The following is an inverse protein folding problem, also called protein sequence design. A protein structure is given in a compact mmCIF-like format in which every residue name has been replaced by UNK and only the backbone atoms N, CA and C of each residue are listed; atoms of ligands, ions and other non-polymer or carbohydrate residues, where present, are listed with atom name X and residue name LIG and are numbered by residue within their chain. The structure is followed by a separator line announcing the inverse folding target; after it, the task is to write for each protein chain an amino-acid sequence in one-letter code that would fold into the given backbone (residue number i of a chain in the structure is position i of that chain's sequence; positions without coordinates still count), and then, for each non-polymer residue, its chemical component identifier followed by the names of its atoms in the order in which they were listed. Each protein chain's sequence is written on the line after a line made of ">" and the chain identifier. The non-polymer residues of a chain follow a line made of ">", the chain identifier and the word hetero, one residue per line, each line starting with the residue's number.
data_IF_916855286553
#
_entry.id   IF_916855286553
#
_cell.length_a   1.000
_cell.length_b   1.000
_cell.length_c   1.000
_cell.angle_alpha   90.00
_cell.angle_beta   90.00
_cell.angle_gamma   90.00
#
_symmetry.space_group_name_H-M   'P 1'
#
loop_
_entity.id
_entity.type
_entity.pdbx_description
1 polymer ?
#
# COMPACT_ATOMS: atom_id res chain seq x y z
N UNK A 1 -22.59 1.48 11.04
CA UNK A 1 -23.37 2.10 12.17
C UNK A 1 -22.97 3.16 11.91
N UNK A 2 -22.96 4.51 12.65
CA UNK A 2 -22.53 5.57 12.42
C UNK A 2 -22.58 6.17 13.77
N UNK A 3 -22.30 6.63 14.72
CA UNK A 3 -22.11 7.06 16.32
C UNK A 3 -23.19 7.81 16.20
N UNK A 4 -23.62 8.47 16.03
CA UNK A 4 -24.98 9.05 16.09
C UNK A 4 -26.64 8.16 16.02
N UNK A 5 -26.40 7.67 14.93
CA UNK A 5 -27.55 6.47 15.39
C UNK A 5 -27.13 5.64 15.94
N UNK A 6 -25.99 5.12 16.46
CA UNK A 6 -25.86 4.05 17.14
C UNK A 6 -26.17 4.89 18.59
N UNK A 7 -25.51 5.66 18.96
CA UNK A 7 -26.18 6.68 20.28
C UNK A 7 -27.57 6.61 20.34
N UNK A 8 -28.38 6.77 19.34
CA UNK A 8 -29.68 7.15 19.82
C UNK A 8 -30.46 5.79 19.54
N UNK A 9 -30.12 4.84 19.18
CA UNK A 9 -30.47 3.25 19.28
C UNK A 9 -30.17 2.73 20.82
N UNK A 10 -29.10 2.73 21.14
CA UNK A 10 -28.69 1.91 22.59
C UNK A 10 -28.43 2.81 23.72
N UNK A 11 -28.64 4.33 23.53
CA UNK A 11 -28.24 4.72 24.89
C UNK A 11 -29.64 5.87 25.13
N UNK A 12 -30.11 5.72 26.28
CA UNK A 12 -30.86 6.46 26.79
C UNK A 12 -30.62 7.97 26.94
N UNK A 13 -30.92 8.69 26.03
CA UNK A 13 -30.23 10.22 26.18
C UNK A 13 -30.40 11.27 27.37
N UNK A 14 -29.93 11.09 28.14
CA UNK A 14 -29.71 12.12 29.46
C UNK A 14 -28.76 13.48 28.42
N UNK A 15 -29.64 14.42 28.59
CA UNK A 15 -28.58 15.60 27.96
C UNK A 15 -27.27 15.81 28.92
N UNK A 16 -27.20 15.20 30.02
CA UNK A 16 -26.07 15.37 30.87
C UNK A 16 -25.14 14.38 30.86
N UNK A 17 -25.17 13.34 29.71
CA UNK A 17 -24.08 12.12 29.81
C UNK A 17 -23.10 12.51 29.04
N UNK A 18 -22.13 12.05 30.44
CA UNK A 18 -20.24 11.74 29.73
C UNK A 18 -19.95 11.27 28.36
N UNK A 19 -20.09 11.97 27.74
CA UNK A 19 -19.62 11.91 25.72
C UNK A 19 -18.43 11.22 26.01
N UNK A 20 -17.67 11.01 26.62
CA UNK A 20 -16.68 10.88 26.37
C UNK A 20 -16.46 8.77 27.00
N UNK A 21 -17.31 8.73 27.87
CA UNK A 21 -17.69 7.35 28.21
C UNK A 21 -19.16 6.72 27.36
N UNK A 22 -19.53 7.47 26.75
CA UNK A 22 -20.36 7.30 25.58
C UNK A 22 -19.87 6.72 24.23
N UNK A 23 -18.97 7.27 24.17
CA UNK A 23 -17.52 7.47 22.53
C UNK A 23 -16.90 5.80 22.90
N UNK A 24 -16.72 6.19 24.41
CA UNK A 24 -15.92 4.54 24.64
C UNK A 24 -16.59 3.34 24.57
N UNK A 25 -17.73 3.37 25.02
CA UNK A 25 -18.97 2.14 24.71
C UNK A 25 -18.89 1.76 23.37
N UNK A 26 -19.19 2.87 22.58
CA UNK A 26 -19.74 2.99 21.19
C UNK A 26 -18.36 2.17 20.54
N UNK A 27 -17.11 2.70 20.92
CA UNK A 27 -15.50 2.33 20.08
C UNK A 27 -15.24 0.40 20.75
N UNK A 28 -15.60 0.23 21.84
CA UNK A 28 -15.86 -1.33 21.98
C UNK A 28 -17.10 -1.77 21.62
N UNK A 29 -18.15 -1.71 21.42
CA UNK A 29 -19.55 -2.03 20.79
C UNK A 29 -18.51 -2.43 18.97
N UNK A 30 -18.25 -1.36 18.50
CA UNK A 30 -17.82 -1.28 17.14
C UNK A 30 -16.47 -2.45 16.96
N UNK A 31 -15.35 -2.54 17.98
CA UNK A 31 -14.25 -3.59 17.96
C UNK A 31 -14.87 -5.19 17.67
N UNK A 32 -16.11 -5.23 18.77
CA UNK A 32 -16.05 -6.70 18.87
C UNK A 32 -17.43 -6.98 17.43
N UNK A 33 -18.30 -6.19 17.47
CA UNK A 33 -19.26 -6.09 16.47
C UNK A 33 -18.22 -6.46 14.74
N UNK A 34 -17.24 -5.68 14.47
CA UNK A 34 -16.51 -5.72 13.38
C UNK A 34 -15.67 -7.04 13.89
N UNK A 35 -14.97 -7.33 14.60
CA UNK A 35 -13.95 -8.43 14.79
C UNK A 35 -12.50 -7.68 14.50
N UNK A 36 -12.75 -6.04 14.30
CA UNK A 36 -11.38 -5.55 13.80
C UNK A 36 -10.93 -3.81 14.34
N UNK A 37 -9.66 -4.02 14.43
CA UNK A 37 -9.24 -2.80 14.95
C UNK A 37 -9.10 -1.36 13.97
N UNK A 38 -8.95 -1.70 12.83
CA UNK A 38 -9.66 -0.99 11.56
C UNK A 38 -10.55 -0.34 11.93
N UNK A 39 -11.84 -0.86 12.13
CA UNK A 39 -12.65 -0.08 11.91
C UNK A 39 -12.93 0.92 13.53
N UNK A 40 -12.42 0.46 14.33
CA UNK A 40 -12.19 1.31 15.65
C UNK A 40 -11.44 3.05 15.29
N UNK A 41 -9.90 2.28 14.78
CA UNK A 41 -9.19 3.62 14.09
C UNK A 41 -10.25 4.42 12.90
N UNK A 42 -10.67 3.73 12.00
CA UNK A 42 -11.50 4.89 11.09
C UNK A 42 -12.44 5.80 11.75
N UNK A 43 -13.38 4.93 12.96
CA UNK A 43 -14.16 5.81 13.43
C UNK A 43 -13.79 6.65 14.23
N UNK A 44 -12.54 6.67 15.27
CA UNK A 44 -11.59 7.75 15.90
C UNK A 44 -11.18 8.96 15.06
N UNK A 45 -10.57 8.55 14.15
CA UNK A 45 -10.15 9.69 12.94
C UNK A 45 -11.22 10.11 12.09
N UNK A 46 -12.23 9.89 11.98
CA UNK A 46 -13.52 10.23 11.46
C UNK A 46 -13.68 11.04 12.29
N UNK A 47 -13.83 11.03 13.45
CA UNK A 47 -14.70 12.10 14.58
C UNK A 47 -13.51 12.91 15.09
N UNK A 48 -12.46 12.47 14.84
CA UNK A 48 -11.52 13.65 14.90
C UNK A 48 -11.95 14.89 13.64
N UNK A 49 -11.93 14.42 12.92
CA UNK A 49 -11.83 15.18 11.37
C UNK A 49 -13.12 16.17 11.06
N UNK A 50 -14.66 15.68 11.85
CA UNK A 50 -15.55 16.28 12.06
C UNK A 50 -15.29 17.16 13.29
N UNK A 51 -14.89 16.69 13.80
CA UNK A 51 -14.74 17.49 14.99
C UNK A 51 -13.83 19.31 14.93
N UNK A 52 -12.49 18.87 14.04
CA UNK A 52 -11.83 19.57 13.51
C UNK A 52 -12.82 20.51 12.53
N UNK A 53 -13.15 20.27 12.44
CA UNK A 53 -14.08 21.06 10.89
C UNK A 53 -14.96 21.97 11.60
N UNK A 54 -15.65 21.37 12.57
CA UNK A 54 -17.46 22.33 13.11
C UNK A 54 -16.49 23.49 14.24
N UNK A 55 -15.17 23.38 14.68
CA UNK A 55 -14.51 24.94 15.32
C UNK A 55 -14.86 24.62 16.82
N UNK A 56 -16.16 23.77 16.96
CA UNK A 56 -16.55 23.50 18.40
C UNK A 56 -15.50 23.24 19.42
N UNK A 57 -15.63 23.85 20.58
CA UNK A 57 -15.35 23.41 22.13
C UNK A 57 -15.09 21.78 22.32
N UNK A 58 -16.68 21.15 21.54
CA UNK A 58 -17.31 20.06 22.03
C UNK A 58 -16.32 18.73 21.35
N UNK A 59 -15.20 19.01 20.53
CA UNK A 59 -14.03 18.39 20.48
C UNK A 59 -13.26 17.35 21.81
N UNK A 60 -13.91 18.30 22.83
CA UNK A 60 -12.49 17.88 24.09
C UNK A 60 -13.15 16.42 24.52
N UNK A 61 -14.04 15.35 24.55
CA UNK A 61 -14.08 14.50 24.57
C UNK A 61 -13.69 12.85 23.52
N UNK A 62 -13.34 13.16 22.53
CA UNK A 62 -12.48 12.45 21.76
C UNK A 62 -11.44 12.82 22.49
N UNK A 63 -10.65 13.60 22.92
CA UNK A 63 -9.43 13.95 22.96
C UNK A 63 -8.97 13.23 24.69
N UNK A 64 -10.05 12.88 25.45
CA UNK A 64 -10.10 12.60 26.63
C UNK A 64 -9.46 11.11 26.69
N UNK A 65 -8.45 11.22 28.01
CA UNK A 65 -7.90 10.21 28.64
C UNK A 65 -8.28 8.88 28.39
N UNK A 66 -9.72 8.52 28.70
CA UNK A 66 -10.31 7.44 28.71
C UNK A 66 -10.60 6.98 27.32
N UNK A 67 -10.87 7.84 26.40
CA UNK A 67 -10.56 7.16 25.00
C UNK A 67 -9.31 6.42 24.40
N UNK A 68 -8.27 7.20 24.99
CA UNK A 68 -7.21 6.75 24.48
C UNK A 68 -6.74 5.38 25.49
N UNK A 69 -7.14 5.28 26.69
CA UNK A 69 -7.11 4.11 27.34
C UNK A 69 -7.83 3.02 27.10
N UNK A 70 -9.13 3.09 26.44
CA UNK A 70 -9.98 2.46 25.81
C UNK A 70 -9.35 1.67 24.49
N UNK A 71 -9.12 2.64 23.45
CA UNK A 71 -8.60 2.19 22.69
C UNK A 71 -7.12 1.52 22.53
N UNK A 72 -6.60 1.75 23.23
CA UNK A 72 -5.14 1.21 23.77
C UNK A 72 -5.57 -0.47 24.57
N UNK A 73 -6.40 -0.52 25.32
CA UNK A 73 -7.16 -1.73 25.49
C UNK A 73 -7.13 -2.70 24.24
N UNK A 74 -8.31 -2.24 23.30
CA UNK A 74 -8.77 -2.81 22.25
C UNK A 74 -7.78 -3.41 21.57
N UNK A 75 -6.61 -2.50 21.25
CA UNK A 75 -5.37 -2.94 20.41
C UNK A 75 -5.01 -4.04 21.11
N UNK A 76 -4.62 -4.34 22.30
CA UNK A 76 -4.47 -5.08 23.04
C UNK A 76 -4.77 -6.44 22.79
N UNK A 77 -6.21 -6.44 22.55
CA UNK A 77 -7.26 -7.72 22.83
C UNK A 77 -7.51 -8.39 21.41
N UNK A 78 -7.36 -7.19 20.38
CA UNK A 78 -7.70 -7.09 18.91
C UNK A 78 -6.15 -7.08 17.78
N UNK A 79 -5.04 -7.30 19.08
CA UNK A 79 -4.25 -7.83 18.14
C UNK A 79 -3.45 -8.89 18.00
N UNK A 80 -3.65 -9.07 16.32
CA UNK A 80 -3.10 -10.03 15.68
C UNK A 80 -1.75 -9.94 15.76
N UNK A 81 -0.73 -11.62 15.78
CA UNK A 81 0.31 -11.44 15.03
C UNK A 81 0.26 -11.23 13.76
N UNK A 82 0.90 -9.97 13.71
CA UNK A 82 1.59 -9.22 11.87
C UNK A 82 2.18 -11.10 11.63
N UNK A 83 1.61 -11.50 10.39
CA UNK A 83 2.05 -12.50 9.77
C UNK A 83 2.60 -11.68 8.91
N UNK A 84 4.07 -11.26 9.07
CA UNK A 84 5.15 -10.66 7.83
C UNK A 84 5.12 -11.52 6.69
N UNK A 85 4.77 -11.00 5.52
CA UNK A 85 4.57 -12.09 4.24
C UNK A 85 5.91 -12.06 3.86
N UNK A 86 6.47 -13.43 3.38
CA UNK A 86 7.51 -13.34 2.73
C UNK A 86 7.74 -12.99 1.82
N UNK A 87 8.62 -12.61 1.01
CA UNK A 87 9.09 -11.74 0.39
C UNK A 87 9.34 -13.14 -0.88
N UNK A 88 8.95 -12.54 -2.46
CA UNK A 88 9.30 -13.49 -3.37
C UNK A 88 10.79 -13.80 -3.40
N UNK A 89 11.03 -15.20 -3.24
CA UNK A 89 12.50 -15.68 -3.43
C UNK A 89 13.25 -15.63 -4.84
N UNK A 90 14.44 -15.19 -4.88
CA UNK A 90 14.52 -15.57 -6.88
C UNK A 90 14.13 -16.95 -7.46
N UNK A 91 13.81 -17.69 -7.08
CA UNK A 91 13.79 -18.88 -7.69
C UNK A 91 11.98 -18.54 -7.94
N UNK A 92 11.41 -18.23 -7.10
CA UNK A 92 9.53 -18.00 -7.31
C UNK A 92 9.53 -16.91 -8.24
N UNK A 93 10.67 -16.06 -8.41
CA UNK A 93 10.32 -14.60 -9.43
C UNK A 93 10.81 -15.34 -10.77
N UNK A 94 11.86 -16.19 -11.08
CA UNK A 94 11.92 -16.72 -12.16
C UNK A 94 10.87 -17.82 -12.68
N UNK A 95 10.31 -18.53 -11.96
CA UNK A 95 8.92 -19.12 -12.20
C UNK A 95 7.92 -18.75 -12.83
N UNK A 96 7.47 -17.65 -12.17
CA UNK A 96 6.75 -16.46 -12.69
C UNK A 96 7.00 -16.19 -13.66
N UNK A 97 8.02 -15.45 -14.16
CA UNK A 97 8.92 -14.64 -15.73
C UNK A 97 8.49 -16.19 -16.58
N UNK A 98 8.66 -16.88 -16.15
CA UNK A 98 8.95 -18.42 -17.09
C UNK A 98 7.51 -18.53 -17.42
N UNK A 99 6.56 -18.87 -16.42
CA UNK A 99 4.98 -18.91 -16.69
C UNK A 99 4.38 -18.52 -17.41
N UNK A 100 4.79 -16.59 -17.50
CA UNK A 100 3.97 -15.83 -18.15
C UNK A 100 4.25 -15.44 -19.63
N UNK A 101 5.60 -16.19 -19.91
CA UNK A 101 6.56 -16.14 -21.17
C UNK A 101 6.26 -17.39 -22.17
N UNK A 102 6.13 -18.32 -21.41
CA UNK A 102 5.61 -19.59 -21.87
C UNK A 102 4.96 -20.21 -22.99
N UNK A 103 3.79 -19.15 -23.93
CA UNK A 103 3.34 -18.89 -24.91
C UNK A 103 4.45 -19.73 -25.80
N UNK A 104 3.78 -20.37 -26.59
CA UNK A 104 4.75 -21.41 -27.78
C UNK A 104 4.50 -20.26 -29.55
N UNK A 105 3.72 -19.31 -29.48
CA UNK A 105 3.31 -18.25 -30.54
C UNK A 105 4.03 -16.90 -30.17
N UNK A 106 4.81 -16.84 -29.13
CA UNK A 106 5.34 -15.67 -28.74
C UNK A 106 4.18 -14.92 -27.47
N UNK A 107 5.04 -14.77 -26.58
CA UNK A 107 4.00 -13.78 -25.67
C UNK A 107 3.31 -12.97 -25.50
N UNK A 108 1.85 -13.04 -25.26
CA UNK A 108 1.07 -11.61 -25.74
C UNK A 108 2.07 -10.03 -24.99
N UNK A 109 1.67 -9.41 -25.50
CA UNK A 109 2.71 -8.02 -25.27
C UNK A 109 2.22 -7.76 -23.87
N UNK A 110 0.75 -7.73 -23.10
CA UNK A 110 0.59 -7.99 -21.78
C UNK A 110 1.14 -8.67 -21.00
N UNK A 111 1.65 -9.78 -21.33
CA UNK A 111 2.17 -10.60 -20.52
C UNK A 111 3.78 -10.59 -20.68
N UNK A 112 4.24 -9.61 -21.38
CA UNK A 112 5.88 -9.47 -21.67
C UNK A 112 5.30 -7.59 -20.66
N UNK A 113 4.33 -6.97 -20.66
CA UNK A 113 4.49 -5.97 -19.68
C UNK A 113 4.47 -6.32 -18.15
N UNK A 114 3.78 -7.08 -18.06
CA UNK A 114 3.60 -8.18 -16.46
C UNK A 114 4.84 -8.42 -16.10
N UNK A 115 5.23 -9.21 -16.91
CA UNK A 115 6.85 -9.95 -16.90
C UNK A 115 8.00 -8.73 -16.12
N UNK A 116 7.38 -7.92 -17.12
CA UNK A 116 8.20 -6.00 -17.00
C UNK A 116 8.14 -5.84 -16.18
N UNK A 117 7.04 -5.81 -15.54
CA UNK A 117 6.37 -4.46 -14.26
C UNK A 117 6.88 -4.99 -12.91
N UNK A 118 7.17 -6.79 -12.76
CA UNK A 118 7.32 -8.11 -11.76
C UNK A 118 8.77 -7.61 -11.31
N UNK A 119 9.42 -7.87 -12.83
CA UNK A 119 11.60 -7.91 -12.69
C UNK A 119 11.63 -6.08 -12.31
N UNK A 120 10.93 -4.95 -12.95
CA UNK A 120 11.40 -4.26 -12.58
C UNK A 120 11.14 -3.50 -10.58
N UNK A 121 9.82 -3.87 -10.43
CA UNK A 121 9.53 -4.19 -8.93
C UNK A 121 10.32 -4.94 -8.24
N UNK A 122 10.82 -6.02 -8.47
CA UNK A 122 12.08 -6.93 -7.37
C UNK A 122 13.00 -6.56 -7.61
N UNK A 123 14.08 -6.65 -8.56
CA UNK A 123 15.41 -5.96 -8.67
C UNK A 123 15.55 -3.98 -8.20
N UNK A 124 14.56 -3.31 -9.16
CA UNK A 124 14.51 -2.41 -8.72
C UNK A 124 14.18 -1.89 -6.97
N UNK A 125 13.52 -2.46 -5.86
CA UNK A 125 12.92 -2.88 -4.96
C UNK A 125 11.48 -1.73 -5.10
N UNK A 126 11.10 -1.54 -6.16
CA UNK A 126 10.01 -0.20 -6.44
C UNK A 126 8.30 -1.03 -6.38
N UNK A 127 7.99 -0.40 -5.61
CA UNK A 127 6.41 0.12 -5.20
C UNK A 127 5.10 -0.29 -6.60
N UNK A 128 4.64 -1.03 -6.45
CA UNK A 128 3.67 -1.40 -7.90
C UNK A 128 3.11 -0.06 -8.13
N UNK A 129 2.92 1.39 -7.77
CA UNK A 129 2.71 2.89 -7.77
C UNK A 129 3.75 3.23 -8.60
N UNK A 130 4.89 3.02 -8.45
CA UNK A 130 6.04 3.59 -8.95
C UNK A 130 6.64 3.24 -10.06
N UNK A 131 6.45 1.40 -10.13
CA UNK A 131 6.58 0.95 -11.80
C UNK A 131 5.54 0.89 -12.09
N UNK A 132 4.22 1.27 -12.22
CA UNK A 132 3.51 1.03 -13.00
C UNK A 132 3.37 2.49 -13.71
N UNK A 133 4.04 3.53 -13.03
CA UNK A 133 4.08 4.94 -13.53
C UNK A 133 5.23 5.50 -14.38
N UNK A 134 5.91 4.08 -14.41
CA UNK A 134 6.96 4.41 -15.34
C UNK A 134 6.59 5.06 -16.69
N UNK A 135 7.72 5.74 -17.60
CA UNK A 135 7.43 5.61 -18.85
C UNK A 135 8.73 5.28 -19.78
N UNK A 136 8.23 5.28 -20.83
CA UNK A 136 9.49 4.70 -21.58
C UNK A 136 10.45 5.52 -21.81
N UNK A 137 9.95 6.73 -21.95
CA UNK A 137 11.18 7.92 -22.13
C UNK A 137 12.22 8.31 -20.76
N UNK A 138 11.24 7.72 -19.53
CA UNK A 138 12.22 8.02 -18.76
C UNK A 138 13.24 6.21 -18.29
N UNK A 139 13.40 5.84 -19.45
CA UNK A 139 14.32 4.55 -19.65
C UNK A 139 15.45 5.43 -20.43
N UNK A 140 16.49 4.75 -19.78
CA UNK A 140 17.86 4.94 -20.26
C UNK A 140 19.22 3.86 -20.31
N UNK A 141 19.44 3.68 -21.33
CA UNK A 141 21.03 2.60 -20.71
C UNK A 141 21.48 3.24 -20.63
N UNK A 142 22.67 3.44 -19.81
CA UNK A 142 23.87 3.37 -19.49
C UNK A 142 25.15 2.79 -20.35
N UNK A 143 26.23 3.28 -20.22
CA UNK A 143 27.62 2.87 -21.02
C UNK A 143 27.68 1.53 -19.93
N UNK A 144 27.38 1.26 -18.72
CA UNK A 144 28.02 -0.32 -18.33
C UNK A 144 27.08 -0.93 -18.68
N UNK A 145 26.00 -0.71 -19.22
CA UNK A 145 24.76 -1.88 -19.85
C UNK A 145 23.83 -1.87 -18.65
N UNK A 146 23.70 -1.25 -17.58
CA UNK A 146 22.40 -1.07 -16.81
C UNK A 146 21.61 -0.33 -16.92
N UNK A 147 20.90 -0.48 -16.38
CA UNK A 147 19.14 0.35 -17.09
C UNK A 147 19.05 1.54 -16.16
N UNK A 148 19.16 2.49 -16.31
CA UNK A 148 18.33 3.74 -15.34
C UNK A 148 17.20 4.13 -15.77
N UNK A 149 16.29 4.08 -14.77
CA UNK A 149 14.78 4.49 -14.58
C UNK A 149 14.98 5.91 -13.50
N UNK A 150 14.12 6.64 -14.61
CA UNK A 150 14.00 8.14 -13.89
C UNK A 150 12.84 8.08 -13.27
N UNK A 151 12.62 8.41 -11.79
CA UNK A 151 11.05 8.65 -11.13
C UNK A 151 10.41 9.72 -11.28
N UNK A 152 9.78 10.93 -11.64
CA UNK A 152 9.12 12.12 -11.30
C UNK A 152 8.44 12.11 -10.28
N UNK A 153 7.87 11.17 -9.87
CA UNK A 153 6.72 11.19 -8.60
C UNK A 153 7.07 9.63 -7.44
N UNK A 154 7.53 9.68 -6.44
CA UNK A 154 7.34 8.96 -5.26
C UNK A 154 6.69 9.31 -3.73
N UNK A 155 6.21 8.33 -3.05
CA UNK A 155 4.74 9.06 -1.94
C UNK A 155 5.71 9.15 -1.30
N UNK A 156 6.91 9.16 -1.21
CA UNK A 156 8.36 9.78 -0.14
C UNK A 156 8.61 10.61 -0.79
N UNK A 157 8.72 10.95 -2.12
CA UNK A 157 8.85 12.48 -2.96
C UNK A 157 8.49 13.66 -2.87
N UNK A 158 7.72 13.84 -1.85
CA UNK A 158 6.85 15.34 -2.04
C UNK A 158 7.35 16.43 -2.89
N UNK A 159 8.78 16.10 -2.73
CA UNK A 159 8.88 17.87 -3.23
C UNK A 159 9.50 17.45 -5.22
N UNK A 160 9.39 16.56 -5.45
CA UNK A 160 9.25 16.47 -6.90
C UNK A 160 10.77 16.26 -7.20
N UNK A 161 11.73 15.55 -6.25
CA UNK A 161 13.06 15.73 -7.43
C UNK A 161 13.30 14.65 -7.85
N UNK A 162 13.86 14.38 -9.17
CA UNK A 162 13.64 13.19 -9.78
C UNK A 162 14.94 11.98 -8.98
N UNK A 163 13.83 11.09 -8.80
CA UNK A 163 14.77 10.25 -8.44
C UNK A 163 14.78 8.91 -9.67
N UNK A 164 16.12 8.23 -9.44
CA UNK A 164 17.23 7.76 -10.27
C UNK A 164 17.32 5.98 -9.48
N UNK A 165 17.03 4.89 -10.16
CA UNK A 165 16.45 3.76 -9.81
C UNK A 165 17.60 3.20 -11.11
N UNK A 166 18.65 2.27 -10.55
CA UNK A 166 19.98 1.93 -11.50
C UNK A 166 19.43 0.57 -11.26
N UNK A 167 18.86 -0.57 -12.30
CA UNK A 167 18.30 -1.70 -12.39
C UNK A 167 20.06 -2.51 -12.78
N UNK A 168 20.52 -3.71 -12.24
CA UNK A 168 21.84 -4.08 -12.88
C UNK A 168 21.83 -4.99 -13.80
N UNK A 169 22.57 -5.01 -14.84
CA UNK A 169 22.68 -5.68 -15.78
C UNK A 169 23.19 -7.16 -14.81
N UNK A 170 22.60 -8.29 -15.20
CA UNK A 170 23.05 -9.40 -14.78
C UNK A 170 24.29 -10.11 -15.02
N UNK A 171 25.00 -10.55 -14.29
CA UNK A 171 26.30 -11.19 -14.98
C UNK A 171 26.21 -12.70 -15.71
N UNK A 172 27.37 -12.52 -16.53
CA UNK A 172 27.15 -13.60 -17.63
C UNK A 172 26.45 -14.73 -17.34
N UNK A 173 26.78 -15.46 -16.44
CA UNK A 173 25.91 -16.66 -15.46
C UNK A 173 25.15 -16.77 -14.76
N UNK A 174 24.03 -15.56 -14.87
CA UNK A 174 23.03 -15.67 -14.40
C UNK A 174 21.36 -15.35 -15.59
N UNK A 175 21.21 -16.47 -15.60
CA UNK A 175 20.22 -16.74 -17.06
C UNK A 175 19.17 -15.59 -17.53
N UNK A 176 19.23 -15.33 -18.81
CA UNK A 176 18.42 -14.70 -19.37
C UNK A 176 17.08 -14.53 -19.07
N UNK A 177 16.40 -15.30 -18.46
CA UNK A 177 14.96 -15.34 -17.73
C UNK A 177 14.71 -14.07 -17.05
N UNK A 178 15.76 -13.69 -16.00
CA UNK A 178 15.93 -12.71 -14.99
C UNK A 178 16.42 -11.49 -15.17
N UNK A 179 16.54 -11.39 -16.81
CA UNK A 179 17.70 -10.23 -17.36
C UNK A 179 16.50 -9.03 -17.47
N UNK A 180 16.15 -7.98 -16.71
CA UNK A 180 15.33 -7.00 -16.87
C UNK A 180 15.90 -5.80 -18.25
N UNK A 181 16.51 -6.42 -18.32
CA UNK A 181 17.44 -5.52 -19.73
C UNK A 181 16.69 -6.06 -21.12
N UNK A 182 16.88 -7.55 -20.90
CA UNK A 182 16.46 -7.99 -22.28
C UNK A 182 14.93 -8.35 -22.27
N UNK A 183 13.80 -8.07 -21.02
CA UNK A 183 12.55 -8.17 -21.14
C UNK A 183 11.83 -6.69 -21.75
N UNK A 184 13.01 -6.00 -20.87
CA UNK A 184 12.42 -4.16 -21.14
C UNK A 184 12.32 -3.80 -22.56
N UNK A 185 13.42 -4.53 -23.36
CA UNK A 185 13.96 -4.36 -24.69
C UNK A 185 12.84 -5.03 -25.43
N UNK A 186 12.72 -6.25 -25.36
CA UNK A 186 11.11 -6.31 -26.20
C UNK A 186 10.16 -6.37 -26.06
N UNK A 187 9.68 -5.82 -24.81
CA UNK A 187 8.68 -5.20 -24.54
C UNK A 187 8.39 -4.23 -25.21
N UNK A 188 9.67 -3.07 -24.96
CA UNK A 188 9.31 -1.72 -25.73
C UNK A 188 9.24 -1.73 -27.45
N UNK A 189 10.55 -3.23 -28.05
CA UNK A 189 10.45 -2.84 -29.15
C UNK A 189 8.71 -3.52 -29.78
N UNK A 190 7.91 -4.36 -29.05
CA UNK A 190 6.77 -4.80 -29.26
C UNK A 190 5.62 -3.43 -28.76
N UNK A 191 6.04 -2.67 -28.93
CA UNK A 191 4.98 -1.50 -28.43
C UNK A 191 5.36 -0.51 -30.17
N UNK A 192 6.50 -0.79 -31.21
CA UNK A 192 6.28 0.01 -31.86
C UNK A 192 5.58 -0.43 -33.28
N UNK A 193 5.30 -1.68 -32.76
CA UNK A 193 4.46 -2.58 -34.09
C UNK A 193 3.23 -2.71 -33.88
#
# INVERSE_FOLDING_TARGET
>A
MRWRQWRNEYLDISEDGNKAAELAVYLTYLAYSSGAMSAVKTAVSALKFYAGLQGTGESNYISDPLIHTVVKGLERDFSKPVQQKEGFTPGEVKRLIQHLLREKIGPKLKDQRLACLILVMYVGAMRFEEAAAIEIANISTLESGNIMITLRKGKTNQFAKNQEVILPKPDAGDGQETDVTVHLNRYVKGCDE
#
